data_IF_742386998293
#
_entry.id   IF_742386998293
#
_cell.length_a   1.000
_cell.length_b   1.000
_cell.length_c   1.000
_cell.angle_alpha   90.00
_cell.angle_beta   90.00
_cell.angle_gamma   90.00
#
_symmetry.space_group_name_H-M   'P 1'
#
loop_
_entity.id
_entity.type
_entity.pdbx_description
1 polymer ?
#
# COMPACT_ATOMS: atom_id res chain seq x y z
N UNK A 1 -15.70 -5.26 -17.79
CA UNK A 1 -14.26 -4.95 -17.98
C UNK A 1 -13.85 -4.42 -16.68
N UNK A 2 -13.23 -5.52 -15.61
CA UNK A 2 -12.84 -4.81 -14.75
C UNK A 2 -11.08 -3.75 -14.72
N UNK A 3 -11.31 -2.22 -15.67
CA UNK A 3 -10.25 -1.82 -15.71
C UNK A 3 -9.58 -1.79 -13.79
N UNK A 4 -8.29 -2.43 -13.64
CA UNK A 4 -8.09 -2.40 -12.43
C UNK A 4 -7.18 -0.47 -12.61
N UNK A 5 -8.17 0.31 -11.90
CA UNK A 5 -7.70 1.55 -11.61
C UNK A 5 -5.82 1.67 -10.96
N UNK A 6 -5.33 1.97 -11.59
CA UNK A 6 -3.55 2.03 -11.14
C UNK A 6 -3.69 2.98 -10.08
N UNK A 7 -3.03 2.24 -8.79
CA UNK A 7 -3.28 3.43 -7.74
C UNK A 7 -2.16 4.31 -8.25
N UNK A 8 -2.37 5.77 -7.73
CA UNK A 8 -0.87 6.48 -7.97
C UNK A 8 -0.11 6.07 -7.07
N UNK A 9 1.23 6.66 -6.86
CA UNK A 9 2.24 6.50 -5.65
C UNK A 9 2.33 6.88 -4.47
N UNK A 10 1.35 7.94 -4.04
CA UNK A 10 0.91 8.09 -2.89
C UNK A 10 0.22 7.04 -1.99
N UNK A 11 -0.84 6.68 -2.89
CA UNK A 11 -1.86 6.00 -2.45
C UNK A 11 -1.49 4.62 -2.42
N UNK A 12 -0.48 4.20 -3.07
CA UNK A 12 0.09 2.54 -3.14
C UNK A 12 1.16 2.83 -1.72
N UNK A 13 1.78 3.44 -1.84
CA UNK A 13 2.98 3.76 -0.12
C UNK A 13 2.26 4.20 0.68
N UNK A 14 0.67 4.45 0.99
CA UNK A 14 -0.45 4.86 2.17
C UNK A 14 -0.78 3.14 2.01
N UNK A 15 -1.12 2.04 0.81
CA UNK A 15 -1.46 1.02 1.04
C UNK A 15 -0.88 0.32 1.60
N UNK A 16 0.66 0.48 1.37
CA UNK A 16 1.72 -0.75 1.99
C UNK A 16 1.82 -0.39 3.17
N UNK A 17 1.89 0.90 3.32
CA UNK A 17 2.18 1.40 5.33
C UNK A 17 0.59 1.00 5.48
N UNK A 18 -0.80 0.70 5.45
CA UNK A 18 -1.65 0.23 5.97
C UNK A 18 -1.42 -1.47 6.46
N UNK A 19 -0.65 -1.86 4.99
CA UNK A 19 0.11 -3.16 5.77
C UNK A 19 0.65 -3.82 6.51
N UNK A 20 1.79 -2.39 6.30
CA UNK A 20 3.02 -2.64 7.29
C UNK A 20 2.62 -2.90 9.08
N UNK A 21 1.17 -1.60 8.92
CA UNK A 21 1.10 -1.56 10.26
C UNK A 21 -0.02 -2.95 10.50
N UNK A 22 -0.56 -2.99 9.83
CA UNK A 22 -2.04 -4.29 10.35
C UNK A 22 -1.07 -5.71 10.51
N UNK A 23 0.14 -5.41 9.89
CA UNK A 23 1.02 -6.95 10.03
C UNK A 23 1.13 -7.12 11.61
N UNK A 24 1.65 -5.58 12.18
CA UNK A 24 2.70 -5.71 13.25
C UNK A 24 1.72 -5.53 14.49
N UNK A 25 0.43 -4.77 14.59
CA UNK A 25 -0.49 -4.12 15.26
C UNK A 25 -1.61 -5.27 15.53
N UNK A 26 -1.43 -6.42 16.42
CA UNK A 26 -2.75 -7.01 16.82
C UNK A 26 -3.79 -6.75 17.09
N UNK A 27 -4.11 -5.25 17.44
CA UNK A 27 -4.93 -4.33 18.10
C UNK A 27 -5.81 -3.80 16.67
N UNK A 28 -5.20 -3.29 15.65
CA UNK A 28 -5.17 -3.04 14.53
C UNK A 28 -5.64 -4.63 13.54
N UNK A 29 -5.39 -5.41 13.58
CA UNK A 29 -5.80 -6.67 12.86
C UNK A 29 -7.33 -6.52 13.34
N UNK A 30 -7.82 -6.46 14.58
CA UNK A 30 -9.00 -7.53 15.73
C UNK A 30 -10.02 -6.00 15.09
N UNK A 31 -9.74 -4.96 15.59
CA UNK A 31 -10.68 -3.99 15.77
C UNK A 31 -10.49 -3.15 14.29
N UNK A 32 -9.66 -3.31 13.51
CA UNK A 32 -9.19 -1.67 12.95
C UNK A 32 -8.77 -0.69 13.12
N UNK A 33 -8.52 0.58 12.85
CA UNK A 33 -8.02 1.88 12.69
C UNK A 33 -8.41 3.01 12.16
N UNK A 34 -8.90 3.64 13.10
CA UNK A 34 -9.25 5.02 12.38
C UNK A 34 -8.93 5.55 11.21
N UNK A 35 -9.36 6.27 10.27
CA UNK A 35 -8.91 6.78 8.85
C UNK A 35 -7.95 8.24 9.20
N UNK A 36 -8.23 8.91 9.91
CA UNK A 36 -7.42 10.14 10.17
C UNK A 36 -5.99 9.71 10.87
N UNK A 37 -6.24 8.68 11.85
CA UNK A 37 -4.94 8.15 12.77
C UNK A 37 -3.95 7.23 11.61
N UNK A 38 -4.66 6.89 10.58
CA UNK A 38 -3.73 6.05 9.70
C UNK A 38 -3.08 7.17 8.84
N UNK A 39 -3.84 8.11 8.31
CA UNK A 39 -2.60 8.87 7.36
C UNK A 39 -1.91 9.85 8.41
N UNK A 40 -2.12 10.32 9.49
CA UNK A 40 -1.35 10.84 10.29
C UNK A 40 -0.47 10.33 10.59
N UNK A 41 -0.01 9.12 11.22
CA UNK A 41 0.51 8.14 11.56
C UNK A 41 1.70 7.89 10.19
N UNK A 42 0.70 8.06 9.15
CA UNK A 42 1.66 7.98 7.27
C UNK A 42 2.53 8.93 7.66
N UNK A 43 2.02 9.99 7.69
CA UNK A 43 2.32 11.37 7.35
C UNK A 43 3.56 11.57 7.81
N UNK A 44 3.37 11.56 9.39
CA UNK A 44 4.76 11.52 10.78
C UNK A 44 5.82 10.63 10.11
N UNK A 45 5.64 9.20 9.58
CA UNK A 45 6.35 8.16 10.37
C UNK A 45 7.39 8.31 8.47
N UNK A 46 6.63 8.22 7.37
CA UNK A 46 7.07 8.44 6.26
C UNK A 46 7.78 10.02 5.39
N UNK A 47 6.79 11.38 5.72
CA UNK A 47 7.35 12.23 5.73
C UNK A 47 6.63 12.84 4.43
N UNK A 48 5.69 12.39 3.90
CA UNK A 48 5.04 12.49 2.78
C UNK A 48 3.56 12.94 3.19
N UNK A 49 3.22 14.11 3.27
CA UNK A 49 2.17 15.33 3.60
C UNK A 49 0.85 15.02 2.33
N UNK A 50 -0.15 15.31 3.05
CA UNK A 50 -1.39 15.33 2.53
C UNK A 50 -1.87 16.76 2.66
N UNK A 51 -2.14 17.74 1.51
CA UNK A 51 -2.39 18.88 1.60
C UNK A 51 -3.23 19.45 3.49
N UNK A 52 -4.43 18.98 3.24
CA UNK A 52 -5.38 19.19 4.52
C UNK A 52 -6.04 18.05 4.59
N UNK A 53 -6.88 17.99 5.57
CA UNK A 53 -7.99 17.00 6.06
C UNK A 53 -8.63 16.23 5.20
N UNK A 54 -9.28 17.32 4.18
CA UNK A 54 -9.95 16.94 2.93
C UNK A 54 -8.74 16.04 2.17
N UNK A 55 -7.92 16.45 1.77
CA UNK A 55 -7.13 15.60 1.03
C UNK A 55 -6.78 14.38 1.52
N UNK A 56 -6.29 14.27 2.96
CA UNK A 56 -6.20 13.09 4.01
C UNK A 56 -7.65 11.95 3.66
N UNK A 57 -8.42 12.48 4.15
CA UNK A 57 -10.33 11.45 4.03
C UNK A 57 -10.36 11.27 2.35
N UNK A 58 -9.33 11.80 1.64
CA UNK A 58 -10.04 11.34 0.13
C UNK A 58 -9.00 10.07 -0.08
N UNK A 59 -7.76 10.51 0.20
CA UNK A 59 -6.98 9.05 -0.15
C UNK A 59 -7.56 8.03 0.50
N UNK A 60 -7.70 7.88 1.62
CA UNK A 60 -8.80 6.53 2.66
C UNK A 60 -9.83 6.24 1.50
N UNK A 61 -10.48 7.30 1.19
CA UNK A 61 -12.09 7.06 0.13
C UNK A 61 -11.73 6.62 -1.41
N UNK A 62 -10.51 6.84 -2.05
CA UNK A 62 -9.67 6.17 -2.93
C UNK A 62 -9.45 4.89 -2.56
N UNK A 63 -8.72 4.47 -1.74
CA UNK A 63 -8.71 3.28 -1.49
C UNK A 63 -9.61 2.17 -1.03
N UNK A 64 -10.93 3.08 -0.11
CA UNK A 64 -11.50 2.47 -0.05
C UNK A 64 -12.88 2.20 -1.43
N UNK A 65 -13.04 2.90 -2.12
CA UNK A 65 -13.74 2.88 -3.39
C UNK A 65 -13.03 1.86 -4.39
N UNK A 66 -11.97 1.68 -4.25
CA UNK A 66 -11.05 0.60 -5.01
C UNK A 66 -11.03 -0.94 -4.43
N UNK A 67 -12.20 -0.99 -3.04
CA UNK A 67 -11.65 -1.85 -2.18
C UNK A 67 -10.40 -2.82 -1.53
N UNK A 68 -9.81 -1.86 -1.50
CA UNK A 68 -8.17 -2.20 -0.64
C UNK A 68 -8.74 -2.52 0.81
N UNK A 69 -9.10 -1.39 1.50
CA UNK A 69 -9.66 -1.47 2.35
C UNK A 69 -11.18 -1.51 2.53
N UNK A 70 -11.69 -1.48 3.80
CA UNK A 70 -13.48 -1.94 4.17
C UNK A 70 -13.72 -0.80 5.30
N UNK A 71 -15.20 -0.30 5.64
CA UNK A 71 -15.45 0.04 6.60
C UNK A 71 -16.02 -0.55 7.73
N UNK A 72 -15.72 -1.19 8.53
CA UNK A 72 -16.27 -1.54 10.22
C UNK A 72 -17.42 -0.78 10.62
N UNK A 73 -18.22 -0.62 11.29
CA UNK A 73 -18.38 -0.30 12.27
C UNK A 73 -18.28 -0.90 13.63
N UNK A 74 -18.03 0.17 14.78
CA UNK A 74 -17.27 -0.30 16.11
C UNK A 74 -18.52 -0.51 17.04
N UNK A 75 -18.60 -1.88 16.75
CA UNK A 75 -19.40 -2.61 18.02
C UNK A 75 -18.97 -2.34 19.20
N UNK A 76 -19.49 -1.14 20.11
CA UNK A 76 -19.42 -0.62 21.57
C UNK A 76 -20.64 -1.17 22.19
N UNK A 77 -20.49 -1.88 23.35
CA UNK A 77 -21.64 -2.50 23.84
C UNK A 77 -22.19 -1.22 24.56
N UNK A 78 -21.62 -0.38 24.67
CA UNK A 78 -22.88 0.67 25.51
C UNK A 78 -23.86 1.73 24.12
N UNK A 79 -25.23 1.81 24.24
CA UNK A 79 -25.91 2.13 23.73
C UNK A 79 -26.13 3.64 23.32
N UNK A 80 -24.95 3.88 22.88
CA UNK A 80 -24.17 5.54 21.99
C UNK A 80 -24.75 5.07 21.08
N UNK A 81 -24.97 5.85 19.87
CA UNK A 81 -25.06 5.81 18.21
C UNK A 81 -24.08 6.41 18.29
N UNK A 82 -22.91 5.97 18.16
CA UNK A 82 -21.63 6.30 17.65
C UNK A 82 -21.33 5.84 16.51
N UNK A 83 -21.17 6.62 15.03
CA UNK A 83 -20.80 6.23 13.91
C UNK A 83 -19.84 6.14 13.67
N UNK A 84 -19.14 5.56 14.80
CA UNK A 84 -17.41 5.49 14.67
C UNK A 84 -17.08 4.39 13.51
N UNK A 85 -16.35 4.26 12.34
CA UNK A 85 -16.35 3.48 11.48
C UNK A 85 -14.26 3.54 11.82
N UNK A 86 -14.37 2.04 11.69
CA UNK A 86 -12.60 1.67 11.26
C UNK A 86 -12.48 1.51 10.16
N UNK A 87 -11.25 1.24 10.10
CA UNK A 87 -11.00 0.91 8.39
C UNK A 87 -10.29 -0.41 8.52
N UNK A 88 -10.71 -1.33 7.81
CA UNK A 88 -9.72 -2.53 7.96
C UNK A 88 -8.98 -3.00 6.32
N UNK A 89 -7.89 -3.62 6.19
CA UNK A 89 -7.88 -4.34 5.24
C UNK A 89 -8.35 -5.22 4.70
N UNK A 90 -8.79 -5.22 3.25
CA UNK A 90 -9.75 -6.25 2.54
C UNK A 90 -8.33 -7.64 2.00
N UNK A 91 -8.82 -9.09 2.21
CA UNK A 91 -8.26 -9.84 1.14
C UNK A 91 -7.57 -9.32 0.24
N UNK A 92 -8.06 -8.45 -0.43
CA UNK A 92 -7.37 -7.84 -1.92
C UNK A 92 -6.33 -6.45 -2.08
N UNK A 93 -6.68 -5.95 -0.77
CA UNK A 93 -5.32 -5.40 -0.38
C UNK A 93 -4.20 -5.59 0.48
N UNK A 94 -4.29 -7.02 1.28
CA UNK A 94 -3.54 -7.64 1.29
C UNK A 94 -2.73 -8.40 0.08
N UNK A 95 -3.66 -9.09 -0.65
CA UNK A 95 -2.87 -10.09 -1.53
C UNK A 95 -2.07 -8.58 -2.55
N UNK A 96 -2.55 -8.14 -2.91
CA UNK A 96 -2.20 -6.72 -3.83
C UNK A 96 -0.42 -6.11 -3.50
N UNK A 97 -0.70 -6.01 -1.91
CA UNK A 97 1.01 -5.86 -1.44
C UNK A 97 1.87 -6.99 -1.46
N UNK A 98 1.43 -7.92 -1.18
CA UNK A 98 2.45 -9.20 -1.25
C UNK A 98 2.76 -9.28 -2.59
N UNK A 99 1.97 -9.78 -3.78
CA UNK A 99 2.17 -9.62 -4.84
C UNK A 99 3.51 -8.47 -5.40
N UNK A 100 3.36 -7.38 -5.14
CA UNK A 100 4.11 -6.53 -5.18
C UNK A 100 5.90 -6.09 -4.43
N UNK A 101 5.40 -7.23 -3.14
CA UNK A 101 6.99 -7.19 -2.46
C UNK A 101 7.24 -8.64 -3.51
N UNK A 102 6.62 -9.64 -3.35
CA UNK A 102 7.66 -10.65 -3.97
C UNK A 102 7.64 -10.61 -5.29
N UNK A 103 7.56 -9.58 -6.24
CA UNK A 103 7.92 -9.04 -7.37
C UNK A 103 9.16 -8.30 -7.14
N UNK A 104 9.11 -7.31 -6.37
CA UNK A 104 10.41 -6.62 -6.03
C UNK A 104 11.63 -6.80 -6.00
N UNK A 105 12.28 -7.90 -5.40
CA UNK A 105 13.26 -9.04 -4.96
C UNK A 105 13.50 -9.53 -6.54
N UNK A 106 12.45 -9.78 -7.46
CA UNK A 106 12.71 -10.69 -8.61
C UNK A 106 13.56 -9.59 -9.39
N UNK A 107 12.65 -8.44 -9.42
CA UNK A 107 13.99 -6.99 -10.25
C UNK A 107 14.66 -7.01 -9.84
N UNK A 108 14.93 -6.77 -8.91
CA UNK A 108 16.61 -6.49 -8.28
C UNK A 108 17.78 -7.78 -8.59
N UNK A 109 17.15 -9.17 -8.46
CA UNK A 109 17.81 -9.99 -9.58
C UNK A 109 17.60 -9.97 -10.43
N UNK A 110 17.00 -9.31 -11.56
CA UNK A 110 16.42 -9.37 -13.00
C UNK A 110 17.35 -7.96 -13.78
N UNK A 111 18.53 -7.19 -13.39
CA UNK A 111 19.53 -6.49 -14.10
C UNK A 111 20.53 -7.64 -14.05
N UNK A 112 20.20 -8.87 -14.57
CA UNK A 112 21.70 -9.48 -15.62
C UNK A 112 22.04 -7.85 -16.78
N UNK A 113 22.70 -7.47 -16.18
CA UNK A 113 24.18 -6.81 -17.30
C UNK A 113 23.81 -6.20 -18.56
N UNK A 114 22.97 -4.93 -18.45
CA UNK A 114 23.75 -4.20 -19.34
C UNK A 114 24.93 -3.78 -19.86
N UNK A 115 26.13 -4.47 -18.67
CA UNK A 115 27.48 -3.55 -18.92
C UNK A 115 27.80 -5.44 -19.66
N UNK A 116 27.31 -6.37 -18.82
CA UNK A 116 27.94 -8.15 -19.86
C UNK A 116 27.23 -8.44 -20.84
N UNK A 117 26.31 -8.04 -21.46
CA UNK A 117 25.41 -7.92 -22.70
C UNK A 117 26.43 -7.01 -23.67
N UNK A 118 26.99 -6.01 -23.56
CA UNK A 118 27.88 -5.14 -23.76
C UNK A 118 29.11 -5.55 -24.26
N UNK A 119 29.31 -6.26 -22.80
CA UNK A 119 31.15 -6.82 -23.39
C UNK A 119 31.28 -8.06 -23.73
N UNK A 120 30.28 -8.77 -23.76
CA UNK A 120 29.93 -10.28 -24.48
C UNK A 120 29.80 -9.89 -26.24
N UNK A 121 29.30 -8.57 -26.55
CA UNK A 121 29.02 -8.81 -28.38
C UNK A 121 30.58 -8.36 -28.70
N UNK A 122 31.33 -7.63 -27.63
CA UNK A 122 32.81 -7.00 -28.55
C UNK A 122 33.98 -8.04 -28.41
N UNK A 123 33.71 -8.81 -27.96
CA UNK A 123 35.33 -9.84 -27.59
C UNK A 123 34.92 -10.46 -28.73
N UNK A 124 33.97 -10.82 -29.33
CA UNK A 124 33.44 -11.63 -30.65
C UNK A 124 34.30 -11.02 -32.36
N UNK A 125 34.06 -9.93 -32.13
CA UNK A 125 35.37 -9.06 -33.10
C UNK A 125 36.32 -8.81 -33.10
N UNK A 126 37.23 -9.08 -32.35
CA UNK A 126 38.75 -8.43 -32.30
C UNK A 126 40.04 -9.60 -31.90
N UNK A 127 39.47 -10.86 -32.24
CA UNK A 127 40.42 -11.93 -31.93
C UNK A 127 40.29 -12.66 -32.67
N UNK A 128 40.85 -12.34 -34.07
CA UNK A 128 41.35 -13.67 -35.26
C UNK A 128 42.49 -13.16 -35.88
#
# INVERSE_FOLDING_TARGET
MNSKMKLGEKDERLLKYIYDEYEKNSVFQQYGQYALTIVSSFEEDTGIEFEDAGAQLEAINRLLKQGWIETEPIRTKTSVQITDKVRRLTPLGIEHVEQRRKIAPKLLKATPTAAEIIGRFFKGFLGK
#
